data_IF_170088547832
#
_entry.id   IF_170088547832
#
_cell.length_a   1.000
_cell.length_b   1.000
_cell.length_c   1.000
_cell.angle_alpha   90.00
_cell.angle_beta   90.00
_cell.angle_gamma   90.00
#
_symmetry.space_group_name_H-M   'P 1'
#
loop_
_entity.id
_entity.type
_entity.pdbx_description
1 polymer ?
#
# COMPACT_ATOMS: atom_id res chain seq x y z
N UNK A 1 7.52 -26.46 3.77
CA UNK A 1 7.15 -25.22 2.52
C UNK A 1 7.60 -23.99 3.09
N UNK A 2 7.23 -23.31 1.82
CA UNK A 2 7.83 -21.56 1.99
C UNK A 2 6.65 -20.85 1.24
N UNK A 3 6.15 -19.83 1.64
CA UNK A 3 5.35 -18.82 1.42
C UNK A 3 6.33 -17.44 0.91
N UNK A 4 6.23 -17.78 0.12
CA UNK A 4 6.88 -15.76 -0.86
C UNK A 4 5.67 -15.25 -1.16
N UNK A 5 5.47 -14.50 0.17
CA UNK A 5 4.59 -13.25 0.45
C UNK A 5 4.77 -12.03 -0.22
N UNK A 6 3.96 -11.30 -0.83
CA UNK A 6 3.63 -10.34 -1.23
C UNK A 6 3.82 -8.81 -0.37
N UNK A 7 3.69 -7.91 -0.29
CA UNK A 7 3.46 -6.70 0.10
C UNK A 7 2.22 -6.99 1.06
N UNK A 8 1.99 -7.62 2.41
CA UNK A 8 0.42 -7.23 3.00
C UNK A 8 1.02 -6.40 4.07
N UNK A 9 -0.63 -5.88 4.08
CA UNK A 9 -0.77 -4.96 4.90
C UNK A 9 -1.99 -4.65 5.67
N UNK A 10 -1.65 -3.97 6.66
CA UNK A 10 -2.86 -3.78 7.68
C UNK A 10 -3.19 -2.23 8.74
N UNK A 11 -3.94 -2.06 9.05
CA UNK A 11 -4.04 -0.98 10.31
C UNK A 11 -2.80 -1.37 11.21
N UNK A 12 -2.19 -2.92 11.04
CA UNK A 12 -1.23 -2.99 12.38
C UNK A 12 0.03 -2.86 11.86
N UNK A 13 0.28 -2.90 10.16
CA UNK A 13 1.37 -2.46 9.78
C UNK A 13 2.16 -1.69 10.39
N UNK A 14 3.69 -2.13 10.34
CA UNK A 14 4.62 -0.46 11.16
C UNK A 14 4.67 0.29 10.51
N UNK A 15 4.70 1.58 11.25
CA UNK A 15 4.19 2.89 11.31
C UNK A 15 6.05 3.40 10.08
N UNK A 16 6.82 2.86 10.12
CA UNK A 16 7.74 3.36 9.39
C UNK A 16 7.66 2.80 7.81
N UNK A 17 6.54 2.33 7.19
CA UNK A 17 6.15 1.38 6.09
C UNK A 17 5.45 2.48 5.50
N UNK A 18 5.53 2.39 3.86
CA UNK A 18 4.99 3.37 3.30
C UNK A 18 3.69 3.84 3.46
N UNK A 19 2.99 2.53 3.10
CA UNK A 19 1.17 2.75 3.61
C UNK A 19 1.00 3.03 4.73
N UNK A 20 1.03 2.58 6.00
CA UNK A 20 0.75 3.01 6.91
C UNK A 20 1.46 4.55 7.32
N UNK A 21 2.36 4.87 7.10
CA UNK A 21 3.12 6.29 6.58
C UNK A 21 1.78 7.04 5.99
N UNK A 22 1.46 6.67 4.90
CA UNK A 22 0.67 7.36 4.25
C UNK A 22 -0.70 7.50 5.30
N UNK A 23 -0.98 6.79 5.68
CA UNK A 23 -2.64 6.82 5.96
C UNK A 23 -2.41 7.39 7.61
N UNK A 24 -1.57 7.33 7.92
CA UNK A 24 -1.40 8.04 9.52
C UNK A 24 -0.85 10.03 8.71
N UNK A 25 0.17 9.99 8.14
CA UNK A 25 0.70 11.41 7.65
C UNK A 25 -0.89 12.35 7.33
N UNK A 26 -1.94 11.10 6.24
CA UNK A 26 -2.86 12.30 5.85
C UNK A 26 -3.78 12.37 6.93
N UNK A 27 -3.88 11.55 7.81
CA UNK A 27 -4.61 11.63 9.06
C UNK A 27 -4.61 12.63 9.95
N UNK A 28 -3.39 12.67 10.42
CA UNK A 28 -2.71 14.37 10.45
C UNK A 28 -3.06 15.52 9.86
N UNK A 29 -2.83 15.39 8.95
CA UNK A 29 -3.46 16.76 7.95
C UNK A 29 -4.53 16.88 7.79
N UNK A 30 -5.67 15.93 7.73
CA UNK A 30 -6.76 16.55 8.13
C UNK A 30 -7.22 16.75 9.09
N UNK A 31 -6.56 16.30 10.36
CA UNK A 31 -6.88 17.04 12.14
C UNK A 31 -5.87 18.09 11.95
N UNK A 32 -5.56 18.75 11.36
CA UNK A 32 -4.40 19.74 11.14
C UNK A 32 -3.22 19.45 12.17
N UNK A 33 -2.81 18.17 12.73
CA UNK A 33 -1.61 18.29 13.22
C UNK A 33 -0.17 18.15 12.73
N UNK A 34 -0.53 18.12 11.14
CA UNK A 34 0.65 18.01 10.66
C UNK A 34 0.28 18.88 9.12
N UNK A 35 1.37 19.66 8.65
CA UNK A 35 1.40 20.19 7.27
C UNK A 35 1.30 19.82 6.21
N UNK A 36 2.67 18.84 6.01
CA UNK A 36 2.91 18.03 4.59
C UNK A 36 3.55 16.85 5.28
N UNK A 37 3.26 15.55 4.05
CA UNK A 37 3.53 14.26 4.02
C UNK A 37 4.64 13.79 2.99
N UNK A 38 5.92 13.67 4.08
CA UNK A 38 6.84 13.04 2.78
C UNK A 38 7.29 12.13 2.45
N UNK A 39 7.41 11.91 1.28
CA UNK A 39 7.23 10.51 0.80
C UNK A 39 8.36 10.11 -0.45
N UNK A 40 8.88 9.34 -0.48
CA UNK A 40 10.41 9.14 -1.55
C UNK A 40 9.19 8.73 -3.02
N UNK A 41 9.54 7.64 -3.69
CA UNK A 41 9.68 6.96 -5.21
C UNK A 41 8.34 7.06 -5.32
N UNK A 42 7.11 8.12 -5.37
CA UNK A 42 5.77 8.19 -5.95
C UNK A 42 5.05 7.10 -7.02
N UNK A 43 6.07 6.69 -7.97
CA UNK A 43 6.02 6.21 -8.92
C UNK A 43 6.35 4.66 -8.87
N UNK A 44 6.67 4.23 -7.91
CA UNK A 44 7.57 2.76 -7.39
C UNK A 44 5.38 2.20 -7.75
N UNK A 45 5.27 0.69 -7.75
CA UNK A 45 4.45 0.07 -8.03
C UNK A 45 4.48 -1.70 -7.29
N UNK A 46 3.40 -1.73 -6.25
CA UNK A 46 3.90 -2.77 -5.32
C UNK A 46 2.18 -3.85 -5.65
N UNK A 47 2.27 -5.26 -5.52
CA UNK A 47 0.79 -5.73 -5.50
C UNK A 47 0.95 -5.81 -3.93
N UNK A 48 0.18 -5.19 -3.34
CA UNK A 48 -0.67 -4.89 -2.05
C UNK A 48 -1.83 -5.65 -1.81
N UNK A 49 -1.30 -6.87 -0.86
CA UNK A 49 -3.06 -7.93 -0.25
C UNK A 49 -3.13 -7.46 1.31
N UNK A 50 -4.51 -7.58 1.90
CA UNK A 50 -4.90 -7.52 3.28
C UNK A 50 -4.19 -8.50 3.87
N UNK A 51 -3.53 -8.61 5.30
CA UNK A 51 -2.48 -9.56 6.02
C UNK A 51 -3.87 -10.42 6.32
N UNK A 52 -4.88 -10.41 5.94
CA UNK A 52 -6.01 -11.43 6.74
C UNK A 52 -6.07 -12.53 5.59
N UNK A 53 -6.06 -12.04 4.58
CA UNK A 53 -6.12 -13.04 2.92
C UNK A 53 -4.87 -13.64 3.38
N UNK A 54 -3.71 -13.24 3.91
CA UNK A 54 -2.77 -13.43 3.77
C UNK A 54 -2.15 -14.91 4.68
N UNK A 55 -3.04 -14.67 6.25
CA UNK A 55 -2.93 -15.19 6.83
C UNK A 55 -3.63 -16.90 7.17
N UNK A 56 -5.01 -16.89 6.00
CA UNK A 56 -5.50 -17.77 5.20
C UNK A 56 -5.05 -18.26 4.29
N UNK A 57 -4.14 -17.89 3.47
CA UNK A 57 -2.78 -18.71 2.92
C UNK A 57 -2.23 -19.47 3.33
N UNK A 58 -1.47 -18.77 4.58
CA UNK A 58 -0.75 -20.37 5.23
C UNK A 58 -1.29 -21.01 6.17
N UNK A 59 -2.26 -20.63 6.58
CA UNK A 59 -3.44 -21.80 7.40
C UNK A 59 -3.74 -23.00 5.81
N UNK A 60 -4.17 -22.27 4.70
CA UNK A 60 -4.27 -23.66 3.69
C UNK A 60 -3.64 -24.15 3.46
N UNK A 61 -1.75 -23.69 3.51
CA UNK A 61 -0.10 -24.28 3.08
C UNK A 61 -0.45 -25.55 4.03
N UNK A 62 -0.53 -24.96 5.12
CA UNK A 62 -0.52 -25.81 6.50
C UNK A 62 -1.55 -27.84 6.23
N UNK A 63 -2.66 -27.22 5.42
CA UNK A 63 -3.70 -27.88 5.74
C UNK A 63 -3.17 -29.51 4.14
N UNK A 64 -2.20 -28.92 3.60
CA UNK A 64 -1.97 -29.74 2.57
C UNK A 64 -1.05 -31.59 2.51
N UNK A 65 -1.81 -32.20 2.41
CA UNK A 65 -0.54 -33.77 2.42
C UNK A 65 0.63 -33.78 2.27
N UNK A 66 1.47 -32.84 1.03
CA UNK A 66 2.47 -32.56 0.85
C UNK A 66 3.17 -31.20 1.04
N UNK A 67 4.64 -31.09 1.56
CA UNK A 67 4.64 -29.44 1.78
C UNK A 67 5.14 -28.67 0.65
N UNK A 68 4.92 -28.44 -0.14
CA UNK A 68 4.67 -27.38 -1.45
C UNK A 68 5.44 -25.96 -1.07
N UNK A 69 6.15 -25.14 -1.81
CA UNK A 69 6.17 -23.52 -1.78
C UNK A 69 5.25 -22.45 -2.78
N UNK A 70 4.58 -22.05 -2.30
CA UNK A 70 3.60 -20.84 -2.89
C UNK A 70 4.01 -19.73 -2.79
N UNK A 71 3.58 -19.02 -4.24
CA UNK A 71 3.49 -17.54 -3.93
C UNK A 71 2.24 -16.89 -3.61
N UNK A 72 2.07 -16.03 -2.81
CA UNK A 72 0.98 -15.49 -2.32
C UNK A 72 0.90 -13.89 -2.40
N UNK A 73 -0.10 -12.79 -3.52
CA UNK A 73 0.22 -11.96 -4.35
C UNK A 73 -1.57 -12.02 -4.44
N UNK A 74 -1.95 -11.05 -4.84
CA UNK A 74 -3.11 -9.82 -5.73
C UNK A 74 -2.80 -10.80 -6.64
N UNK A 75 -1.86 -10.48 -7.56
CA UNK A 75 -2.15 -10.19 -8.89
C UNK A 75 -2.39 -8.70 -9.70
N UNK A 76 -2.73 -8.16 -8.66
CA UNK A 76 -2.55 -6.56 -9.04
C UNK A 76 -1.53 -6.00 -8.30
N UNK A 77 -1.10 -4.57 -8.96
CA UNK A 77 -0.61 -3.73 -9.03
C UNK A 77 -0.97 -2.01 -8.75
N UNK A 78 -0.52 -1.75 -8.27
CA UNK A 78 -0.87 -0.07 -7.74
C UNK A 78 0.66 1.03 -7.31
N UNK A 79 0.55 1.86 -7.57
CA UNK A 79 1.67 2.62 -7.12
C UNK A 79 1.65 3.75 -5.85
N UNK A 80 2.90 3.99 -5.29
CA UNK A 80 2.66 4.70 -4.38
C UNK A 80 1.70 5.62 -4.07
N UNK A 81 1.67 6.25 -5.77
CA UNK A 81 0.59 7.65 -5.77
C UNK A 81 -0.92 7.38 -5.93
N UNK A 82 -1.12 6.72 -6.20
CA UNK A 82 -2.45 5.93 -6.25
C UNK A 82 -2.62 5.14 -4.63
N UNK A 83 -2.31 4.76 -3.44
CA UNK A 83 -2.43 4.65 -2.72
C UNK A 83 -2.39 5.80 -1.47
N UNK A 84 -1.58 7.20 -2.40
CA UNK A 84 -1.74 8.44 -1.70
C UNK A 84 -3.34 8.98 -2.20
N UNK A 85 -3.65 9.02 -3.24
CA UNK A 85 -4.68 9.43 -3.69
C UNK A 85 -6.10 9.09 -3.13
N UNK A 86 -6.14 7.27 -3.17
CA UNK A 86 -7.24 6.83 -2.29
C UNK A 86 -7.26 7.24 -1.17
N UNK A 87 -6.09 7.22 -0.46
CA UNK A 87 -6.04 8.08 1.72
C UNK A 87 -6.70 9.26 1.34
N UNK A 88 -6.33 10.02 0.74
CA UNK A 88 -6.80 11.17 0.70
C UNK A 88 -7.79 11.54 0.17
N UNK A 89 -8.51 10.76 -0.50
CA UNK A 89 -10.11 10.51 -1.21
C UNK A 89 -10.64 10.54 0.39
N UNK A 90 -10.87 9.10 1.30
CA UNK A 90 -10.79 9.02 2.25
C UNK A 90 -10.97 10.14 3.50
N UNK A 91 -10.05 10.75 3.49
CA UNK A 91 -9.91 12.37 4.31
C UNK A 91 -10.47 13.16 3.62
N UNK A 92 -11.01 13.30 2.78
CA UNK A 92 -11.72 14.32 1.95
C UNK A 92 -10.81 15.27 1.08
N UNK A 93 -9.77 14.74 0.66
CA UNK A 93 -8.45 15.50 0.34
C UNK A 93 -8.33 15.32 -1.59
N UNK A 94 -9.06 16.20 -2.49
CA UNK A 94 -8.66 16.23 -3.56
C UNK A 94 -7.19 16.41 -4.20
N UNK A 95 -6.30 15.18 -4.58
CA UNK A 95 -4.96 15.70 -4.49
C UNK A 95 -4.65 16.27 -6.29
N UNK A 96 -3.98 17.07 -6.20
CA UNK A 96 -3.40 17.45 -7.56
C UNK A 96 -2.02 17.40 -7.68
N UNK A 97 -1.58 17.17 -8.13
CA UNK A 97 -0.06 16.97 -8.61
C UNK A 97 0.75 17.82 -9.91
N UNK A 98 1.47 18.24 -9.33
CA UNK A 98 2.52 19.65 -10.22
C UNK A 98 4.15 19.32 -9.67
N UNK A 99 4.72 19.07 -10.92
CA UNK A 99 6.20 18.94 -10.66
C UNK A 99 6.59 17.57 -11.35
N UNK A 100 8.09 16.77 -11.17
CA UNK A 100 8.08 16.06 -11.06
C UNK A 100 9.35 15.20 -10.51
N UNK A 101 10.13 14.17 -10.10
CA UNK A 101 10.86 13.70 -9.33
C UNK A 101 10.92 14.35 -8.15
N UNK A 102 11.98 14.90 -8.21
CA UNK A 102 12.27 15.10 -6.35
C UNK A 102 11.48 16.18 -6.51
N UNK A 103 11.21 17.25 -7.11
CA UNK A 103 10.60 18.70 -7.25
C UNK A 103 8.76 18.30 -7.33
N UNK A 104 8.40 17.11 -6.82
CA UNK A 104 7.03 16.60 -7.36
C UNK A 104 6.72 17.02 -5.99
N UNK A 105 5.07 17.66 -5.93
CA UNK A 105 4.41 17.84 -4.84
C UNK A 105 3.04 17.84 -5.46
N UNK A 106 2.44 17.31 -3.88
CA UNK A 106 0.68 16.85 -4.22
C UNK A 106 -0.40 17.93 -3.51
N UNK A 107 -0.76 18.60 -4.14
CA UNK A 107 -1.93 20.01 -3.51
C UNK A 107 -3.43 19.64 -2.99
N UNK A 108 -3.73 19.59 -2.53
CA UNK A 108 -5.01 19.41 -1.96
C UNK A 108 -5.86 20.73 -2.64
N UNK A 109 -6.51 20.53 -3.56
CA UNK A 109 -7.67 21.60 -4.57
C UNK A 109 -8.45 22.25 -3.35
N UNK A 110 -9.28 21.57 -2.66
CA UNK A 110 -9.96 22.26 -1.57
C UNK A 110 -9.19 23.04 -1.02
N UNK A 111 -8.01 23.36 -0.47
CA UNK A 111 -7.73 24.58 0.52
C UNK A 111 -6.00 25.18 0.04
N UNK A 112 -6.12 24.51 -1.27
CA UNK A 112 -4.73 24.81 -1.94
C UNK A 112 -3.55 24.80 -1.52
N UNK A 113 -3.41 23.87 -0.24
CA UNK A 113 -2.32 23.70 0.32
C UNK A 113 -1.61 22.62 -0.16
N UNK A 114 -0.22 22.30 -0.10
CA UNK A 114 0.89 20.95 -0.44
C UNK A 114 0.76 20.10 0.55
N UNK A 115 0.02 19.21 0.77
CA UNK A 115 -0.07 18.41 1.74
C UNK A 115 1.64 16.52 1.04
N UNK A 116 1.66 17.05 0.50
CA UNK A 116 2.46 15.81 -0.18
C UNK A 116 4.00 16.74 -0.96
N UNK A 117 5.12 16.12 -0.64
CA UNK A 117 6.23 16.36 -0.88
C UNK A 117 6.68 14.81 -1.55
N UNK A 118 7.82 15.27 -2.16
CA UNK A 118 8.92 13.92 -2.31
C UNK A 118 10.18 14.73 -1.35
N UNK A 119 11.25 13.97 -0.51
CA UNK A 119 12.14 14.08 0.07
C UNK A 119 13.27 13.30 -0.22
N UNK A 120 14.51 13.64 -0.83
CA UNK A 120 15.60 12.91 -1.29
C UNK A 120 15.72 11.83 0.04
N UNK A 121 15.89 12.10 1.39
CA UNK A 121 16.06 11.55 2.14
C UNK A 121 15.31 10.00 2.51
N UNK A 122 14.22 9.96 1.24
CA UNK A 122 13.17 8.80 1.10
C UNK A 122 12.95 8.24 0.29
N UNK A 123 13.65 9.11 -1.04
CA UNK A 123 13.99 8.69 -2.34
C UNK A 123 14.96 8.03 -2.79
N UNK A 124 15.12 6.75 -3.31
CA UNK A 124 15.68 5.72 -3.87
C UNK A 124 16.14 5.52 -5.22
N UNK A 125 17.35 6.17 -5.55
CA UNK A 125 17.75 5.82 -7.37
C UNK A 125 17.46 4.29 -7.78
N UNK A 126 17.95 3.29 -6.90
CA UNK A 126 17.79 2.17 -7.61
C UNK A 126 16.24 1.26 -6.46
N UNK A 127 15.56 1.96 -6.72
CA UNK A 127 14.29 1.46 -6.53
C UNK A 127 13.49 0.17 -7.43
N UNK A 128 13.07 -0.82 -7.08
CA UNK A 128 12.60 -1.77 -7.99
C UNK A 128 11.31 -0.67 -8.40
N UNK A 129 11.36 -0.62 -9.91
CA UNK A 129 9.93 0.16 -10.07
C UNK A 129 8.59 -0.96 -10.21
N UNK A 130 8.77 -1.86 -10.29
CA UNK A 130 7.54 -2.86 -10.52
C UNK A 130 7.57 -4.24 -9.73
N UNK A 131 6.24 -4.41 -8.60
CA UNK A 131 6.30 -5.73 -8.16
C UNK A 131 4.89 -6.18 -8.62
N UNK A 132 5.07 -7.29 -9.12
CA UNK A 132 3.48 -8.08 -9.48
C UNK A 132 3.66 -9.23 -9.32
N UNK A 133 2.96 -9.99 -8.27
CA UNK A 133 2.95 -11.67 -8.14
C UNK A 133 1.82 -12.21 -9.11
N UNK A 134 2.30 -13.22 -9.05
CA UNK A 134 1.49 -14.51 -9.90
C UNK A 134 0.96 -15.37 -8.51
N UNK A 135 -0.28 -15.80 -8.05
CA UNK A 135 -0.37 -16.74 -7.46
C UNK A 135 -1.49 -17.92 -7.59
N UNK A 136 -0.94 -18.25 -8.88
CA UNK A 136 -1.91 -18.90 -9.78
C UNK A 136 -1.77 -20.40 -8.87
N UNK A 137 -0.48 -20.94 -9.04
CA UNK A 137 -0.38 -22.12 -8.09
C UNK A 137 -1.54 -21.99 -7.10
N UNK A 138 -1.11 -21.13 -5.63
CA UNK A 138 -2.14 -21.08 -4.84
C UNK A 138 -3.59 -21.52 -5.06
N UNK A 139 -4.03 -20.59 -6.42
CA UNK A 139 -5.52 -20.48 -6.57
C UNK A 139 -5.95 -22.26 -6.79
N UNK A 140 -5.15 -22.92 -7.74
CA UNK A 140 -5.13 -23.67 -8.19
C UNK A 140 -5.03 -25.19 -7.36
N UNK A 141 -4.09 -24.79 -6.41
CA UNK A 141 -4.16 -26.18 -5.44
C UNK A 141 -4.60 -25.71 -4.01
N UNK A 142 -4.65 -24.52 -3.82
CA UNK A 142 -4.89 -24.66 -2.57
C UNK A 142 -6.51 -23.79 -2.39
N UNK A 143 -7.13 -23.22 -3.03
CA UNK A 143 -8.56 -22.61 -3.51
C UNK A 143 -8.33 -21.35 -2.98
N UNK A 144 -6.73 -20.35 -2.79
CA UNK A 144 -7.17 -19.53 -2.19
C UNK A 144 -7.25 -18.07 -3.54
N UNK A 145 -7.63 -17.59 -2.80
CA UNK A 145 -7.75 -15.83 -3.79
C UNK A 145 -7.81 -15.19 -2.71
N UNK A 146 -7.84 -13.75 -2.97
CA UNK A 146 -7.50 -12.83 -2.13
C UNK A 146 -9.01 -12.12 -2.15
N UNK A 147 -9.65 -11.62 -0.94
CA UNK A 147 -11.38 -11.57 -0.96
C UNK A 147 -11.24 -10.06 -0.59
N UNK A 148 -10.37 -9.19 -0.19
CA UNK A 148 -10.56 -8.25 0.21
C UNK A 148 -9.35 -7.18 -0.59
N UNK A 149 -10.37 -6.41 -1.37
CA UNK A 149 -9.84 -5.86 -2.62
C UNK A 149 -8.73 -4.38 -2.26
N UNK A 150 -8.17 -3.60 -2.79
CA UNK A 150 -7.51 -2.62 -2.47
C UNK A 150 -8.04 -1.54 -1.84
N UNK A 151 -9.48 -1.24 -2.37
CA UNK A 151 -9.93 0.15 -1.68
C UNK A 151 -10.26 -0.63 -0.29
N UNK A 152 -10.64 -1.86 -0.07
CA UNK A 152 -11.14 -2.06 1.15
C UNK A 152 -9.92 -2.18 1.78
N UNK A 153 -9.03 -2.46 1.64
CA UNK A 153 -7.76 -2.31 2.31
C UNK A 153 -7.54 -0.66 2.31
N UNK A 154 -7.14 0.21 1.79
CA UNK A 154 -6.72 0.85 1.87
C UNK A 154 -7.87 1.88 3.39
N UNK A 155 -9.33 1.73 3.33
CA UNK A 155 -10.48 2.10 3.88
C UNK A 155 -9.65 1.75 5.33
N UNK A 156 -10.11 0.27 5.35
CA UNK A 156 -9.46 -0.03 6.84
C UNK A 156 -8.45 0.17 7.40
N UNK A 157 -7.18 0.93 6.79
CA UNK A 157 -6.21 1.28 7.05
C UNK A 157 -6.23 2.99 7.49
N UNK A 158 -7.25 3.52 6.61
CA UNK A 158 -7.68 5.15 6.94
C UNK A 158 -8.53 5.30 8.72
N UNK A 159 -9.28 4.30 8.85
CA UNK A 159 -10.29 3.64 9.53
C UNK A 159 -9.18 4.29 10.99
N UNK A 160 -8.08 3.15 11.06
CA UNK A 160 -7.51 2.50 12.27
C UNK A 160 -6.28 4.11 12.33
N UNK A 161 -5.95 4.39 11.07
CA UNK A 161 -4.94 5.27 11.02
C UNK A 161 -4.76 6.93 11.92
N UNK A 162 -6.10 7.00 12.47
CA UNK A 162 -6.24 8.16 13.70
C UNK A 162 -5.64 8.11 14.86
#
# INVERSE_FOLDING_TARGET
>A
CSGILFNHESPRRGETFVTRKITRGLSKISCGLQDTLYLGNLNAKRDWGHAKDYTEAMWLMLQQDSPEDYVIATGHQYSVREFVEKSADYFGMDIEWQGEGLEEIGIDKSTGRVVIRVDDKYFRPAEVESLLGDATKAKEQLGWEPKISFNELVEDMCIYGQ
#
